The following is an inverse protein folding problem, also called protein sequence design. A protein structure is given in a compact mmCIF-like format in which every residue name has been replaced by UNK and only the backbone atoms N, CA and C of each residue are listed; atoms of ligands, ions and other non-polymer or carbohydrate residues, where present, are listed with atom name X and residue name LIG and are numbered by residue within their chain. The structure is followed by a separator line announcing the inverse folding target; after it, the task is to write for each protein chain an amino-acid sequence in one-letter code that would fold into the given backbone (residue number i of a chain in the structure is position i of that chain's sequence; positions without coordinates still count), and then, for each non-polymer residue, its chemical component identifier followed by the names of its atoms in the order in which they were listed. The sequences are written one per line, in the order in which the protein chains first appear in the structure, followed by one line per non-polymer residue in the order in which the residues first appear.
data_IF_274257672184
#
_entry.id   IF_274257672184
#
_cell.length_a   1.000
_cell.length_b   1.000
_cell.length_c   1.000
_cell.angle_alpha   90.00
_cell.angle_beta   90.00
_cell.angle_gamma   90.00
#
_symmetry.space_group_name_H-M   'P 1'
#
loop_
_entity.id
_entity.type
_entity.pdbx_description
1 polymer ?
#
# COMPACT_ATOMS: atom_id res chain seq x y z
N UNK A 1 0.59 29.59 -1.27
CA UNK A 1 0.71 28.06 -0.69
C UNK A 1 -0.86 28.24 -1.57
N UNK A 2 -0.82 26.42 -1.63
CA UNK A 2 -1.73 26.13 -2.72
C UNK A 2 -2.44 24.80 -1.57
N UNK A 3 -3.68 24.66 -1.94
CA UNK A 3 -4.81 23.85 -0.75
C UNK A 3 -4.84 22.56 -1.83
N UNK A 4 -4.86 21.53 -1.36
CA UNK A 4 -5.53 20.25 -1.90
C UNK A 4 -6.42 19.91 -1.36
N UNK A 5 -7.29 20.36 -2.47
CA UNK A 5 -8.56 19.80 -1.85
C UNK A 5 -9.63 18.84 -1.84
N UNK A 6 -8.88 17.95 -3.01
CA UNK A 6 -9.43 17.02 -3.70
C UNK A 6 -8.33 15.69 -4.53
N UNK A 7 -7.98 14.70 -4.27
CA UNK A 7 -6.80 13.77 -4.90
C UNK A 7 -7.69 12.67 -5.56
N UNK A 8 -7.01 12.28 -6.47
CA UNK A 8 -7.64 11.33 -7.09
C UNK A 8 -7.67 9.72 -6.90
N UNK A 9 -8.67 9.25 -6.74
CA UNK A 9 -8.77 7.94 -5.65
C UNK A 9 -7.96 6.76 -6.72
N UNK A 10 -8.11 7.06 -7.83
CA UNK A 10 -7.48 5.78 -8.92
C UNK A 10 -6.45 6.04 -8.78
N UNK A 11 -5.70 7.15 -8.77
CA UNK A 11 -4.00 7.85 -8.96
C UNK A 11 -3.51 6.85 -6.79
N UNK A 12 -3.95 6.92 -6.23
CA UNK A 12 -4.19 6.82 -4.68
C UNK A 12 -4.09 5.53 -4.35
N UNK A 13 -4.63 5.04 -5.19
CA UNK A 13 -4.97 3.02 -5.04
C UNK A 13 -3.82 2.81 -6.32
N UNK A 14 -3.69 2.96 -7.07
CA UNK A 14 -1.95 2.76 -8.31
C UNK A 14 -1.03 2.84 -7.05
N UNK A 15 -0.72 3.84 -6.47
CA UNK A 15 0.70 4.35 -5.47
C UNK A 15 1.03 3.34 -4.42
N UNK A 16 -0.82 3.54 -3.59
CA UNK A 16 -0.53 2.81 -2.66
C UNK A 16 -0.58 1.31 -2.87
N UNK A 17 -1.44 1.08 -3.68
CA UNK A 17 -0.78 -0.51 -4.12
C UNK A 17 0.59 -1.42 -4.33
N UNK A 18 0.85 -0.20 -5.00
CA UNK A 18 2.39 -0.53 -5.61
C UNK A 18 3.21 -0.66 -4.93
N UNK A 19 3.51 0.33 -3.91
CA UNK A 19 4.19 0.58 -2.37
C UNK A 19 3.65 -0.66 -1.67
N UNK A 20 2.65 -1.01 -1.59
CA UNK A 20 2.74 -1.91 -0.78
C UNK A 20 3.48 -3.18 -1.40
N UNK A 21 2.78 -3.83 -2.73
CA UNK A 21 3.15 -4.99 -3.22
C UNK A 21 4.82 -4.80 -2.94
N UNK A 22 5.62 -3.79 -3.26
CA UNK A 22 7.20 -4.00 -3.46
C UNK A 22 7.59 -4.28 -1.99
N UNK A 23 6.60 -3.36 -0.93
CA UNK A 23 7.04 -3.94 0.82
C UNK A 23 6.99 -5.24 0.69
N UNK A 24 5.82 -5.42 0.17
CA UNK A 24 5.61 -6.98 0.76
C UNK A 24 6.80 -7.80 -0.32
N UNK A 25 6.72 -7.62 -1.37
CA UNK A 25 8.12 -8.63 -2.08
C UNK A 25 9.23 -8.15 -1.71
N UNK A 26 9.83 -6.97 -0.87
CA UNK A 26 10.85 -6.77 0.35
C UNK A 26 11.12 -8.12 1.60
N UNK A 27 10.09 -7.89 2.04
CA UNK A 27 9.71 -8.91 3.07
C UNK A 27 9.39 -10.24 3.37
N UNK A 28 9.00 -10.68 1.71
CA UNK A 28 8.98 -11.63 1.77
C UNK A 28 10.41 -13.01 2.00
N UNK A 29 11.44 -12.81 1.74
CA UNK A 29 12.78 -13.76 2.07
C UNK A 29 12.39 -13.79 3.82
N UNK A 30 11.95 -12.77 4.33
CA UNK A 30 12.31 -12.66 5.51
C UNK A 30 11.31 -13.56 6.17
N UNK A 31 10.10 -13.67 5.65
CA UNK A 31 8.57 -14.26 5.91
C UNK A 31 9.04 -16.20 6.18
N UNK A 32 9.62 -15.92 4.65
CA UNK A 32 10.38 -17.64 4.09
C UNK A 32 11.29 -18.21 5.26
N UNK A 33 12.30 -17.35 5.76
CA UNK A 33 13.26 -17.24 6.77
C UNK A 33 12.78 -17.81 7.88
N UNK A 34 11.96 -16.97 7.82
CA UNK A 34 11.22 -17.19 9.61
C UNK A 34 10.11 -18.60 9.74
N UNK A 35 9.74 -18.59 8.26
CA UNK A 35 9.04 -20.30 7.97
C UNK A 35 10.05 -21.13 8.01
N UNK A 36 10.85 -20.78 7.46
CA UNK A 36 11.83 -21.88 7.49
C UNK A 36 12.71 -22.45 8.93
N UNK A 37 12.54 -21.93 10.37
CA UNK A 37 12.75 -21.89 11.39
C UNK A 37 11.71 -22.48 12.24
N UNK A 38 10.36 -22.71 11.86
CA UNK A 38 9.22 -23.47 13.11
C UNK A 38 9.42 -24.41 12.16
N UNK A 39 9.75 -24.99 11.48
CA UNK A 39 9.86 -26.27 10.84
C UNK A 39 10.37 -26.55 9.59
N UNK A 40 9.95 -27.87 8.99
CA UNK A 40 10.30 -28.08 7.62
C UNK A 40 8.84 -28.02 6.76
N UNK A 41 8.91 -26.83 6.84
CA UNK A 41 8.18 -26.61 5.52
C UNK A 41 8.20 -26.75 4.22
N UNK A 42 7.25 -27.63 3.14
CA UNK A 42 7.67 -27.92 2.15
C UNK A 42 7.99 -26.26 0.90
N UNK A 43 9.10 -26.87 -0.21
CA UNK A 43 9.42 -25.56 -0.95
C UNK A 43 7.71 -24.76 -1.27
N UNK A 44 7.45 -26.39 -2.26
CA UNK A 44 5.93 -25.49 -2.21
C UNK A 44 5.11 -24.84 -1.61
N UNK A 45 4.92 -24.99 -0.36
CA UNK A 45 4.03 -24.59 0.43
C UNK A 45 4.71 -23.16 0.68
N UNK A 46 5.99 -22.92 1.21
CA UNK A 46 7.17 -22.24 0.82
C UNK A 46 6.23 -20.75 -0.54
N UNK A 47 6.48 -21.64 -0.82
CA UNK A 47 6.56 -20.44 -2.68
C UNK A 47 4.94 -19.96 -2.46
N UNK A 48 3.88 -20.69 -2.40
CA UNK A 48 2.51 -20.47 -2.22
C UNK A 48 1.99 -19.53 -1.31
N UNK A 49 3.06 -19.93 -0.33
CA UNK A 49 2.63 -18.50 0.99
C UNK A 49 3.09 -17.51 0.44
N UNK A 50 4.56 -17.24 -0.33
CA UNK A 50 4.81 -16.04 -0.74
C UNK A 50 4.01 -15.28 -1.68
N UNK A 51 3.71 -16.32 -2.39
CA UNK A 51 2.80 -15.68 -3.53
C UNK A 51 1.60 -14.92 -3.58
N UNK A 52 0.79 -15.67 -2.24
CA UNK A 52 -0.47 -15.40 -1.47
C UNK A 52 -0.47 -14.29 -0.92
N UNK A 53 0.56 -13.92 -0.08
CA UNK A 53 1.22 -12.76 0.72
C UNK A 53 1.31 -11.47 0.08
N UNK A 54 2.18 -11.52 -0.86
CA UNK A 54 2.72 -10.63 -1.98
C UNK A 54 1.43 -9.85 -2.64
N UNK A 55 0.36 -11.02 -3.19
CA UNK A 55 -0.86 -10.68 -3.78
C UNK A 55 -1.74 -10.23 -3.47
N UNK A 56 -1.94 -10.75 -2.04
CA UNK A 56 -2.87 -10.10 -0.87
C UNK A 56 -2.36 -8.50 -0.62
N UNK A 57 -1.12 -8.39 -0.05
CA UNK A 57 -0.41 -7.14 0.11
C UNK A 57 -0.42 -6.08 -0.78
N UNK A 58 -0.61 -6.49 -2.10
CA UNK A 58 -0.30 -5.56 -2.83
C UNK A 58 -2.04 -5.11 -3.32
N UNK A 59 -3.14 -5.82 -3.47
CA UNK A 59 -4.18 -5.86 -3.47
C UNK A 59 -4.94 -5.06 -2.54
N UNK A 60 -4.84 -4.97 -1.08
CA UNK A 60 -5.22 -4.90 0.26
C UNK A 60 -4.18 -3.03 0.01
N UNK A 61 -3.25 -3.14 -0.24
CA UNK A 61 -2.65 -1.46 -0.71
C UNK A 61 -3.51 -1.16 -1.50
N UNK A 62 -4.15 -1.65 -2.39
CA UNK A 62 -4.85 -1.07 -3.78
C UNK A 62 -6.11 -0.19 -3.20
N UNK A 63 -7.24 -1.14 -2.69
CA UNK A 63 -8.05 -1.14 -2.12
C UNK A 63 -8.30 0.09 -0.81
N UNK A 64 -7.11 -0.30 0.03
CA UNK A 64 -6.76 0.78 1.10
C UNK A 64 -6.19 2.32 0.63
N UNK A 65 -5.95 2.05 -0.27
CA UNK A 65 -5.45 3.30 -0.84
C UNK A 65 -6.72 4.44 -2.05
N UNK A 66 -7.79 3.48 -2.50
CA UNK A 66 -8.83 4.00 -2.73
C UNK A 66 -9.69 4.74 -2.20
N UNK A 67 -10.04 3.45 -0.73
CA UNK A 67 -11.09 4.39 0.12
C UNK A 67 -10.23 5.20 0.99
N UNK A 68 -8.83 5.36 1.47
CA UNK A 68 -7.89 6.80 2.05
C UNK A 68 -8.25 7.30 0.72
N UNK A 69 -8.38 7.85 -0.08
CA UNK A 69 -8.51 8.96 -1.22
C UNK A 69 -9.92 9.15 -1.06
N UNK A 70 -10.84 8.75 -1.01
CA UNK A 70 -12.50 8.72 -0.51
C UNK A 70 -12.37 9.60 0.53
N UNK A 71 -12.25 8.84 1.53
CA UNK A 71 -12.35 9.32 3.05
C UNK A 71 -11.87 10.82 3.23
N UNK A 72 -10.19 11.03 2.11
CA UNK A 72 -9.85 12.50 2.18
C UNK A 72 -11.03 13.38 1.46
N UNK A 73 -11.34 12.85 0.26
CA UNK A 73 -12.29 14.08 0.16
C UNK A 73 -13.36 14.38 0.41
N UNK A 74 -13.74 13.63 1.34
CA UNK A 74 -15.03 13.67 2.20
C UNK A 74 -15.04 14.95 3.26
N UNK A 75 -13.60 14.47 4.07
CA UNK A 75 -12.91 15.46 5.08
C UNK A 75 -12.60 16.62 4.69
N UNK A 76 -11.90 16.67 3.53
CA UNK A 76 -11.23 18.01 3.25
C UNK A 76 -12.48 19.09 2.61
N UNK A 77 -13.60 18.91 2.25
CA UNK A 77 -14.39 19.43 2.32
C UNK A 77 -15.24 20.06 3.60
N UNK A 78 -15.20 19.67 4.28
CA UNK A 78 -15.45 19.79 5.70
C UNK A 78 -14.51 20.68 6.44
N UNK A 79 -12.97 19.81 7.07
CA UNK A 79 -12.08 20.50 7.74
C UNK A 79 -11.29 21.45 6.98
N UNK A 80 -11.17 21.94 5.27
CA UNK A 80 -10.09 22.30 4.93
C UNK A 80 -9.49 21.11 4.50
N UNK A 81 -9.00 21.31 3.26
CA UNK A 81 -7.60 20.29 2.85
C UNK A 81 -6.58 20.61 3.34
N UNK A 82 -5.51 19.80 2.74
CA UNK A 82 -4.04 20.12 3.25
C UNK A 82 -3.41 21.44 2.58
N UNK A 83 -2.51 21.99 3.26
CA UNK A 83 -1.84 23.26 1.94
C UNK A 83 -0.44 22.79 2.09
N UNK A 84 0.12 23.08 0.84
CA UNK A 84 1.13 23.04 0.61
C UNK A 84 1.97 24.62 0.43
N UNK A 85 3.09 24.77 0.85
CA UNK A 85 3.84 25.56 -0.02
C UNK A 85 4.78 25.11 -1.18
N UNK A 86 4.67 25.49 -2.43
CA UNK A 86 5.40 24.92 -2.96
C UNK A 86 7.10 26.14 -3.27
N UNK A 87 8.10 26.00 -3.23
CA UNK A 87 9.18 26.60 -3.56
C UNK A 87 9.68 26.24 -5.43
N UNK A 88 9.09 27.37 -6.17
CA UNK A 88 9.58 27.77 -7.23
C UNK A 88 11.03 27.60 -7.56
N UNK A 89 11.69 26.50 -7.70
CA UNK A 89 13.05 27.11 -7.91
C UNK A 89 13.25 28.02 -9.27
#
# INVERSE_FOLDING_TARGET
MVRIVSLNNKSMAKVLGLMYLILAIIFSPFILLMASAEGPIGLTESILIMIVFVLFYGLAGGIFGFLVGVIYNFVAKKVGGIEMELETS
#
